data_IF_569963715012
#
_entry.id   IF_569963715012
#
_cell.length_a   1.000
_cell.length_b   1.000
_cell.length_c   1.000
_cell.angle_alpha   90.00
_cell.angle_beta   90.00
_cell.angle_gamma   90.00
#
_symmetry.space_group_name_H-M   'P 1'
#
loop_
_entity.id
_entity.type
_entity.pdbx_description
1 polymer ?
#
# COMPACT_ATOMS: atom_id res chain seq x y z
N UNK A 1 -10.01 11.69 5.16
CA UNK A 1 -10.48 10.18 4.96
C UNK A 1 -10.23 9.11 5.82
N UNK A 2 -8.96 9.00 6.20
CA UNK A 2 -8.71 7.56 6.79
C UNK A 2 -9.52 7.95 8.46
N UNK A 3 -8.92 9.38 9.18
CA UNK A 3 -9.47 9.68 10.03
C UNK A 3 -10.96 10.34 10.53
N UNK A 4 -11.50 10.20 9.29
CA UNK A 4 -13.52 10.38 9.82
C UNK A 4 -13.72 9.12 9.54
N UNK A 5 -13.34 8.22 8.94
CA UNK A 5 -14.11 6.94 8.48
C UNK A 5 -13.66 6.01 9.55
N UNK A 6 -12.40 5.82 9.78
CA UNK A 6 -11.59 4.93 11.01
C UNK A 6 -12.82 5.27 12.38
N UNK A 7 -13.14 5.80 13.10
CA UNK A 7 -13.43 5.80 13.97
C UNK A 7 -15.29 5.53 13.53
N UNK A 8 -16.03 5.54 12.59
CA UNK A 8 -17.32 5.33 12.15
C UNK A 8 -17.28 4.00 12.42
N UNK A 9 -16.22 3.36 11.38
CA UNK A 9 -16.20 1.98 11.34
C UNK A 9 -15.46 1.31 12.76
N UNK A 10 -15.01 1.93 13.77
CA UNK A 10 -14.83 1.47 14.34
C UNK A 10 -15.81 0.82 16.18
N UNK A 11 -16.84 2.11 15.66
CA UNK A 11 -17.96 1.96 16.62
C UNK A 11 -19.22 1.14 15.66
N UNK A 12 -18.99 0.77 14.53
CA UNK A 12 -20.03 -0.55 13.87
C UNK A 12 -19.24 -1.79 14.50
N UNK A 13 -17.59 -1.80 14.35
CA UNK A 13 -16.71 -3.02 14.88
C UNK A 13 -17.28 -3.61 16.27
N UNK A 14 -17.18 -2.55 18.02
CA UNK A 14 -17.83 -2.45 18.69
C UNK A 14 -19.02 -3.44 19.06
N UNK A 15 -20.38 -3.48 18.18
CA UNK A 15 -21.43 -3.85 18.35
C UNK A 15 -20.93 -5.77 17.54
N UNK A 16 -20.79 -5.08 16.39
CA UNK A 16 -20.64 -6.78 15.49
C UNK A 16 -19.13 -7.68 16.03
N UNK A 17 -18.22 -7.28 16.94
CA UNK A 17 -16.86 -8.09 17.87
C UNK A 17 -17.43 -9.00 18.99
N UNK A 18 -18.89 -8.35 19.35
CA UNK A 18 -19.15 -8.53 20.73
C UNK A 18 -19.99 -10.59 20.38
N UNK A 19 -20.24 -10.30 19.35
CA UNK A 19 -20.79 -11.69 18.29
C UNK A 19 -19.28 -12.57 17.85
N UNK A 20 -18.41 -12.26 17.50
CA UNK A 20 -17.25 -12.95 17.23
C UNK A 20 -15.99 -13.48 18.48
N UNK A 21 -15.69 -14.49 17.82
CA UNK A 21 -14.40 -14.93 19.03
C UNK A 21 -12.90 -13.84 18.76
N UNK A 22 -12.36 -14.02 19.92
CA UNK A 22 -11.03 -13.25 20.08
C UNK A 22 -10.94 -11.70 19.70
N UNK A 23 -12.56 -10.66 20.34
CA UNK A 23 -12.41 -9.53 19.87
C UNK A 23 -11.32 -9.00 20.30
N UNK A 24 -10.52 -9.00 21.62
CA UNK A 24 -9.02 -8.26 21.79
C UNK A 24 -7.99 -8.35 20.80
N UNK A 25 -8.13 -9.09 20.47
CA UNK A 25 -7.15 -9.33 18.92
C UNK A 25 -7.28 -8.97 18.60
N UNK A 26 -8.34 -9.11 17.33
CA UNK A 26 -8.99 -7.72 16.70
C UNK A 26 -8.75 -6.32 16.52
N UNK A 27 -9.18 -5.88 18.00
CA UNK A 27 -9.49 -4.54 18.43
C UNK A 27 -7.29 -4.00 18.61
N UNK A 28 -6.52 -4.88 19.07
CA UNK A 28 -5.18 -4.68 19.31
C UNK A 28 -4.69 -4.30 17.41
N UNK A 29 -4.78 -5.57 16.78
CA UNK A 29 -4.46 -5.23 15.44
C UNK A 29 -5.27 -4.05 14.83
N UNK A 30 -6.29 -4.48 14.79
CA UNK A 30 -7.23 -2.99 14.16
C UNK A 30 -6.66 -1.74 14.53
N UNK A 31 -6.24 -1.06 15.79
CA UNK A 31 -5.72 0.23 16.38
C UNK A 31 -4.04 0.22 15.52
N UNK A 32 -3.55 -0.62 15.72
CA UNK A 32 -2.17 -0.46 15.29
C UNK A 32 -2.16 -0.11 13.59
N UNK A 33 -3.46 -0.92 12.86
CA UNK A 33 -3.19 -0.71 11.36
C UNK A 33 -3.63 0.49 11.48
N UNK A 34 -4.61 1.15 11.78
CA UNK A 34 -5.05 2.93 11.69
C UNK A 34 -3.83 3.86 12.14
N UNK A 35 -3.11 3.60 12.84
CA UNK A 35 -1.66 4.25 13.60
C UNK A 35 -0.61 3.98 11.75
N UNK A 36 -0.30 2.90 11.27
CA UNK A 36 0.38 2.60 10.77
C UNK A 36 -0.24 3.32 9.16
N UNK A 37 -1.61 3.54 9.03
CA UNK A 37 -2.26 4.22 8.07
C UNK A 37 -1.79 5.33 8.16
N UNK A 38 -1.99 6.08 9.16
CA UNK A 38 -1.27 7.43 9.59
C UNK A 38 -0.20 7.82 9.00
N UNK A 39 0.94 6.81 9.72
CA UNK A 39 1.96 6.95 9.00
C UNK A 39 2.57 6.98 7.77
N UNK A 40 1.94 6.12 6.78
CA UNK A 40 1.60 6.23 5.32
C UNK A 40 1.51 7.44 4.96
N UNK A 41 0.47 8.05 5.55
CA UNK A 41 -0.43 9.32 5.01
C UNK A 41 0.61 10.50 5.40
N UNK A 42 1.54 10.57 6.55
CA UNK A 42 2.28 11.48 6.85
C UNK A 42 3.81 11.45 6.79
N UNK A 43 3.91 10.51 5.85
CA UNK A 43 5.37 10.21 5.58
C UNK A 43 5.97 11.28 4.54
N UNK A 44 6.86 12.03 4.53
CA UNK A 44 7.82 12.80 4.13
C UNK A 44 8.94 12.30 2.95
N UNK A 45 8.60 11.21 2.89
CA UNK A 45 10.12 10.89 2.04
C UNK A 45 9.54 8.98 1.82
N UNK A 46 9.86 8.78 0.23
CA UNK A 46 9.62 7.11 -0.12
C UNK A 46 10.27 6.46 0.53
N UNK A 47 11.02 6.16 1.81
CA UNK A 47 11.61 4.84 1.99
C UNK A 47 10.81 5.23 3.30
N UNK A 48 10.49 5.94 4.30
CA UNK A 48 9.43 5.97 5.12
C UNK A 48 8.30 5.40 4.74
N UNK A 49 7.69 6.26 3.38
CA UNK A 49 6.08 5.98 3.24
C UNK A 49 6.52 4.08 3.20
N UNK A 50 7.62 3.50 1.91
CA UNK A 50 8.05 2.56 1.98
C UNK A 50 8.05 1.43 3.21
N UNK A 51 8.04 1.78 4.27
CA UNK A 51 8.47 0.65 5.77
C UNK A 51 7.08 0.94 6.29
N UNK A 52 6.49 1.58 6.32
CA UNK A 52 4.72 1.93 6.82
C UNK A 52 4.05 1.07 5.57
N UNK A 53 4.35 1.07 4.68
CA UNK A 53 3.46 0.22 3.58
C UNK A 53 4.03 -1.17 3.82
N UNK A 54 5.02 -1.27 4.06
CA UNK A 54 5.18 -3.30 4.24
C UNK A 54 4.59 -3.16 5.91
N UNK A 55 5.16 -2.84 6.84
CA UNK A 55 4.22 -2.56 8.25
C UNK A 55 2.44 -3.19 7.90
N UNK A 56 1.98 -2.15 7.21
CA UNK A 56 0.52 -2.46 7.16
C UNK A 56 0.00 -3.75 6.28
N UNK A 57 0.65 -4.37 5.49
CA UNK A 57 0.66 -5.79 5.11
C UNK A 57 0.86 -6.73 6.23
N UNK A 58 2.06 -6.85 7.31
CA UNK A 58 2.49 -7.80 8.43
C UNK A 58 1.32 -7.44 9.51
N UNK A 59 0.17 -6.58 9.93
CA UNK A 59 -0.85 -6.04 10.78
C UNK A 59 -1.69 -6.46 10.21
N UNK A 60 -2.10 -6.36 8.75
CA UNK A 60 -3.51 -6.82 8.20
C UNK A 60 -3.20 -8.35 8.42
N UNK A 61 -2.58 -9.01 7.93
CA UNK A 61 -2.64 -10.60 7.59
C UNK A 61 -3.14 -11.23 8.81
N UNK A 62 -2.73 -10.82 10.04
CA UNK A 62 -3.51 -11.38 11.23
C UNK A 62 -5.44 -11.17 11.32
N UNK A 63 -5.35 -10.29 10.68
CA UNK A 63 -6.83 -9.68 10.47
C UNK A 63 -7.81 -10.00 9.64
N UNK A 64 -7.08 -10.50 8.48
CA UNK A 64 -7.70 -11.39 7.24
C UNK A 64 -7.91 -13.13 8.00
N UNK A 65 -6.43 -13.50 8.62
CA UNK A 65 -6.89 -14.27 9.09
C UNK A 65 -7.82 -15.04 10.76
N UNK A 66 -8.74 -13.74 10.95
CA UNK A 66 -9.29 -13.73 11.86
C UNK A 66 -9.89 -15.02 12.15
N UNK A 67 -10.38 -15.84 11.68
CA UNK A 67 -11.64 -16.49 11.89
C UNK A 67 -10.78 -17.68 12.00
N UNK A 68 -9.43 -17.86 11.56
CA UNK A 68 -8.71 -19.17 10.97
C UNK A 68 -9.09 -20.28 10.49
N UNK A 69 -10.24 -19.97 9.92
CA UNK A 69 -11.34 -21.26 8.72
C UNK A 69 -9.59 -21.61 7.55
N UNK A 70 -10.44 -22.85 6.75
CA UNK A 70 -9.60 -23.05 5.74
C UNK A 70 -9.41 -21.96 4.58
N UNK A 71 -10.78 -21.54 4.69
CA UNK A 71 -10.50 -20.12 3.31
C UNK A 71 -9.82 -19.00 3.84
N UNK A 72 -10.15 -18.60 5.20
CA UNK A 72 -9.34 -17.57 5.95
C UNK A 72 -7.61 -18.12 5.66
N UNK A 73 -7.17 -18.59 5.88
CA UNK A 73 -6.14 -19.28 5.93
C UNK A 73 -5.54 -19.19 4.28
N UNK A 74 -6.07 -19.38 3.33
CA UNK A 74 -5.83 -19.55 1.93
C UNK A 74 -6.06 -18.13 1.40
N UNK A 75 -7.14 -17.56 1.95
CA UNK A 75 -7.04 -15.99 1.87
C UNK A 75 -6.00 -15.23 2.05
N UNK A 76 -5.65 -15.26 3.25
CA UNK A 76 -4.42 -14.65 3.95
C UNK A 76 -3.23 -14.93 3.41
N UNK A 77 -2.78 -16.51 3.11
CA UNK A 77 -1.79 -16.67 2.06
C UNK A 77 -1.24 -15.99 0.64
N UNK A 78 -2.55 -15.62 0.10
CA UNK A 78 -2.88 -15.05 -1.26
C UNK A 78 -2.88 -13.32 -1.18
N UNK A 79 -3.23 -13.14 -0.22
CA UNK A 79 -2.86 -11.67 -0.03
C UNK A 79 -1.46 -11.82 0.49
N UNK A 80 -0.58 -12.25 1.38
CA UNK A 80 0.62 -12.21 1.45
C UNK A 80 1.68 -12.30 0.62
N UNK A 81 0.98 -13.50 -0.56
CA UNK A 81 2.14 -13.69 -1.99
C UNK A 81 2.08 -12.57 -2.89
N UNK A 82 0.56 -11.93 -3.04
CA UNK A 82 0.71 -10.46 -3.97
C UNK A 82 0.74 -9.57 -3.12
N UNK A 83 0.76 -9.00 -2.11
CA UNK A 83 1.50 -7.96 -1.25
C UNK A 83 2.95 -7.99 -1.50
N UNK A 84 3.68 -9.21 -1.30
CA UNK A 84 5.12 -9.16 -0.33
C UNK A 84 5.97 -9.13 -2.36
N UNK A 85 5.19 -10.01 -3.17
CA UNK A 85 5.74 -9.86 -4.57
C UNK A 85 5.38 -8.40 -5.18
N UNK A 86 3.97 -7.50 -5.11
CA UNK A 86 4.45 -5.98 -5.16
C UNK A 86 5.66 -5.36 -4.36
N UNK A 87 5.91 -5.88 -3.01
CA UNK A 87 6.13 -4.93 -2.20
C UNK A 87 7.73 -5.39 -3.09
N UNK A 88 8.53 -6.35 -3.36
CA UNK A 88 9.57 -6.11 -3.98
C UNK A 88 9.94 -5.17 -5.48
N UNK A 89 8.82 -5.30 -6.21
CA UNK A 89 8.83 -4.69 -7.82
C UNK A 89 8.87 -2.68 -6.87
N UNK A 90 8.23 -2.71 -5.83
CA UNK A 90 7.76 -1.48 -5.48
C UNK A 90 9.41 -0.63 -4.68
N UNK A 91 10.12 -2.00 -4.44
CA UNK A 91 11.61 -1.90 -3.38
C UNK A 91 12.36 -1.53 -4.88
N UNK A 92 12.28 -2.05 -5.72
CA UNK A 92 13.55 -1.76 -7.20
C UNK A 92 13.00 -0.37 -7.15
N UNK A 93 11.80 0.17 -7.46
CA UNK A 93 11.70 1.61 -7.35
C UNK A 93 12.47 2.58 -6.38
N UNK A 94 12.10 2.11 -4.99
CA UNK A 94 12.76 3.08 -4.25
C UNK A 94 14.46 3.01 -4.38
N UNK A 95 14.63 1.93 -4.69
CA UNK A 95 16.79 1.78 -4.77
C UNK A 95 16.88 2.95 -5.90
N UNK A 96 16.42 2.46 -7.22
CA UNK A 96 16.43 3.59 -8.43
C UNK A 96 16.40 5.34 -8.01
N UNK A 97 15.34 5.44 -7.00
CA UNK A 97 15.11 6.86 -6.65
C UNK A 97 16.25 7.01 -5.64
N UNK A 98 16.65 6.47 -4.70
CA UNK A 98 17.88 6.27 -3.84
C UNK A 98 19.12 6.62 -4.74
N UNK A 99 19.54 6.03 -5.91
CA UNK A 99 20.19 5.94 -6.40
C UNK A 99 20.71 7.53 -7.59
N UNK A 100 19.57 7.74 -8.27
CA UNK A 100 19.21 8.79 -9.47
C UNK A 100 18.30 10.25 -8.80
N UNK A 101 18.24 9.85 -7.45
CA UNK A 101 17.81 11.08 -7.07
C UNK A 101 18.46 12.21 -6.33
N UNK A 102 18.10 13.47 -6.81
CA UNK A 102 18.79 14.42 -5.81
C UNK A 102 18.09 14.66 -4.44
N UNK A 103 17.47 14.10 -3.78
CA UNK A 103 16.71 14.35 -2.67
C UNK A 103 15.87 12.91 -2.22
N UNK A 104 15.36 12.61 -1.08
CA UNK A 104 14.98 11.61 -0.68
C UNK A 104 13.43 11.89 -0.50
N UNK A 105 12.93 13.32 0.23
CA UNK A 105 11.73 14.09 0.25
C UNK A 105 10.92 14.28 -1.14
N UNK A 106 9.96 14.47 -0.90
CA UNK A 106 9.13 14.16 -1.52
C UNK A 106 9.11 15.52 -2.15
N UNK A 107 9.17 16.05 -3.35
CA UNK A 107 9.35 16.96 -4.10
C UNK A 107 7.72 17.03 -4.81
N UNK A 108 7.33 18.20 -5.33
CA UNK A 108 6.00 18.31 -6.56
C UNK A 108 6.96 18.63 -7.92
N UNK A 109 6.64 17.63 -9.15
CA UNK A 109 7.68 17.40 -10.21
C UNK A 109 8.38 16.68 -10.05
N UNK A 110 8.89 15.96 -9.03
CA UNK A 110 10.07 15.03 -8.66
C UNK A 110 11.60 15.15 -8.36
N UNK A 111 11.93 13.78 -8.14
CA UNK A 111 13.28 14.42 -7.54
C UNK A 111 14.05 13.76 -8.28
N UNK A 112 14.21 13.09 -9.43
CA UNK A 112 15.05 12.64 -10.43
C UNK A 112 16.16 14.03 -10.96
N UNK A 113 17.35 13.18 -11.20
CA UNK A 113 18.33 14.29 -11.52
C UNK A 113 18.05 14.70 -12.81
N UNK A 114 17.85 15.66 -13.73
CA UNK A 114 17.45 16.10 -14.81
C UNK A 114 18.83 16.03 -15.58
N UNK A 115 20.21 15.28 -15.59
CA UNK A 115 21.34 14.59 -16.62
C UNK A 115 20.66 13.55 -16.80
N UNK A 116 20.00 12.84 -15.76
CA UNK A 116 19.55 11.35 -16.20
C UNK A 116 18.15 11.13 -16.89
N UNK A 117 17.44 12.30 -17.03
CA UNK A 117 16.00 11.96 -17.41
C UNK A 117 15.79 12.29 -18.65
N UNK A 118 17.02 13.11 -19.36
CA UNK A 118 16.77 13.08 -21.07
C UNK A 118 18.15 12.35 -21.24
N UNK A 119 18.91 11.74 -20.81
CA UNK A 119 20.41 10.80 -21.50
C UNK A 119 19.34 9.12 -21.85
N UNK A 120 20.12 8.13 -22.17
CA UNK A 120 20.18 6.76 -22.31
C UNK A 120 20.11 6.33 -21.12
N UNK A 121 19.73 6.42 -20.02
CA UNK A 121 19.16 5.79 -18.71
C UNK A 121 17.71 6.18 -18.47
N UNK A 122 17.17 7.26 -19.36
CA UNK A 122 15.58 7.55 -19.78
C UNK A 122 14.43 6.04 -19.57
N UNK A 123 15.02 5.14 -20.30
CA UNK A 123 14.23 4.02 -20.83
C UNK A 123 14.25 3.07 -19.93
N UNK A 124 15.55 3.12 -18.92
CA UNK A 124 15.44 2.11 -18.32
C UNK A 124 15.03 2.50 -17.05
N UNK A 125 14.83 3.80 -16.75
CA UNK A 125 14.23 4.62 -15.37
C UNK A 125 12.31 4.92 -15.80
N UNK A 126 12.20 4.25 -16.75
CA UNK A 126 10.84 4.40 -17.06
C UNK A 126 10.55 2.76 -17.24
N UNK A 127 11.67 2.12 -17.36
CA UNK A 127 10.88 0.74 -16.69
C UNK A 127 10.64 0.16 -15.64
N UNK A 128 11.89 0.97 -14.80
CA UNK A 128 11.75 1.12 -13.55
C UNK A 128 10.56 1.44 -12.92
N UNK A 129 10.27 2.35 -13.38
CA UNK A 129 8.70 3.28 -12.87
C UNK A 129 7.70 2.51 -13.09
N UNK A 130 7.38 1.70 -13.95
CA UNK A 130 6.58 1.20 -14.81
C UNK A 130 6.57 -0.56 -13.40
N UNK A 131 7.56 -1.13 -13.48
CA UNK A 131 7.91 -1.78 -12.42
C UNK A 131 7.31 -1.60 -11.01
N UNK A 132 7.34 -0.13 -10.41
CA UNK A 132 7.25 0.18 -9.12
C UNK A 132 5.98 0.53 -9.15
N UNK A 133 5.10 1.32 -10.49
CA UNK A 133 3.54 1.41 -10.14
C UNK A 133 3.28 -0.01 -10.20
N UNK A 134 3.19 -0.88 -10.83
CA UNK A 134 3.14 -2.19 -11.08
C UNK A 134 2.82 -3.23 -9.03
N UNK A 135 3.93 -2.09 -8.83
CA UNK A 135 4.81 -2.91 -6.96
C UNK A 135 3.32 -2.12 -6.65
N UNK A 136 3.63 -1.13 -6.20
CA UNK A 136 1.99 -0.24 -5.38
C UNK A 136 0.50 -0.81 -5.84
N UNK A 137 0.60 -0.95 -7.64
CA UNK A 137 -0.90 -1.51 -8.14
C UNK A 137 -0.93 -2.39 -7.35
N UNK A 138 -0.55 -3.49 -7.33
CA UNK A 138 -0.56 -4.80 -6.62
C UNK A 138 -1.37 -4.17 -5.13
N UNK A 139 -1.65 -4.02 -4.41
CA UNK A 139 -2.53 -3.28 -3.06
C UNK A 139 -3.44 -2.41 -3.35
N UNK A 140 -3.37 -1.36 -4.39
CA UNK A 140 -4.47 -0.68 -4.98
C UNK A 140 -5.19 -1.32 -5.79
N UNK A 141 -5.33 -2.49 -5.95
CA UNK A 141 -5.83 -3.84 -6.39
C UNK A 141 -6.02 -3.77 -7.93
N UNK A 142 -5.25 -2.82 -8.78
CA UNK A 142 -5.36 -2.73 -10.28
C UNK A 142 -5.15 -3.85 -10.85
N UNK A 143 -6.15 -4.17 -11.92
CA UNK A 143 -6.03 -4.99 -12.80
C UNK A 143 -4.08 -5.46 -13.64
N UNK A 144 -3.78 -6.67 -13.76
CA UNK A 144 -4.29 -7.69 -13.58
C UNK A 144 -4.01 -8.37 -11.98
N UNK A 145 -3.88 -7.12 -10.66
CA UNK A 145 -3.17 -7.95 -9.87
C UNK A 145 -4.34 -7.63 -8.65
N UNK A 146 -5.56 -7.75 -9.09
CA UNK A 146 -7.06 -7.71 -8.56
C UNK A 146 -7.29 -8.57 -7.75
N UNK A 147 -7.20 -10.25 -8.09
CA UNK A 147 -7.52 -11.07 -7.43
C UNK A 147 -7.25 -11.15 -5.88
N UNK A 148 -6.58 -10.98 -5.37
CA UNK A 148 -6.64 -11.28 -3.86
C UNK A 148 -7.78 -10.52 -3.20
N UNK A 149 -8.20 -9.41 -3.61
CA UNK A 149 -8.86 -8.52 -2.60
C UNK A 149 -10.65 -8.94 -3.07
N UNK A 150 -10.60 -9.37 -3.26
CA UNK A 150 -12.30 -10.32 -3.57
C UNK A 150 -12.10 -11.67 -2.28
N UNK A 151 -11.14 -12.45 -2.17
CA UNK A 151 -10.91 -13.49 -1.65
C UNK A 151 -10.29 -13.13 -0.22
N UNK A 152 -9.93 -11.64 0.51
CA UNK A 152 -9.79 -11.09 1.49
C UNK A 152 -11.36 -11.21 2.27
N UNK A 153 -12.41 -11.13 1.53
CA UNK A 153 -13.70 -10.18 1.80
C UNK A 153 -14.10 -11.57 2.56
N UNK A 154 -13.29 -12.82 2.55
CA UNK A 154 -13.54 -13.80 3.78
C UNK A 154 -13.58 -13.45 5.31
N UNK A 155 -12.87 -12.79 5.64
CA UNK A 155 -12.76 -12.00 6.61
C UNK A 155 -14.50 -11.03 7.45
N UNK A 156 -14.30 -11.14 8.53
CA UNK A 156 -15.31 -10.47 9.37
C UNK A 156 -15.61 -9.12 8.72
N UNK A 157 -16.28 -8.65 8.39
CA UNK A 157 -17.17 -7.34 8.18
C UNK A 157 -16.03 -6.13 8.70
N UNK A 158 -16.31 -6.04 9.62
CA UNK A 158 -15.47 -4.83 10.37
C UNK A 158 -13.65 -5.04 9.60
N UNK A 159 -13.33 -6.03 9.02
CA UNK A 159 -12.35 -5.81 8.59
C UNK A 159 -12.04 -5.98 7.37
N UNK A 160 -12.86 -6.09 6.29
CA UNK A 160 -12.88 -6.54 5.06
C UNK A 160 -13.41 -4.71 5.22
N UNK A 161 -13.90 -3.89 6.02
CA UNK A 161 -14.40 -2.29 5.53
C UNK A 161 -12.95 -1.56 5.93
N UNK A 162 -12.12 -1.71 6.61
CA UNK A 162 -10.98 -0.93 6.51
C UNK A 162 -10.19 -1.66 5.23
N UNK A 163 -9.85 -3.17 4.91
CA UNK A 163 -9.10 -3.45 4.16
C UNK A 163 -9.47 -2.52 2.68
N UNK A 164 -10.73 -2.78 2.68
CA UNK A 164 -11.27 -1.92 0.76
C UNK A 164 -11.22 -1.08 0.63
N UNK A 165 -11.81 -0.15 1.60
CA UNK A 165 -12.83 0.95 1.61
C UNK A 165 -11.60 2.24 2.32
N UNK A 166 -10.67 2.18 3.30
CA UNK A 166 -9.90 2.92 4.34
C UNK A 166 -8.14 3.00 4.15
N UNK A 167 -8.32 1.63 3.93
CA UNK A 167 -6.68 1.84 4.56
C UNK A 167 -6.01 0.77 3.15
N UNK A 168 -5.63 -0.39 3.14
CA UNK A 168 -4.61 -1.05 2.39
C UNK A 168 -4.89 -0.33 0.81
N UNK A 169 -6.16 -0.63 0.23
CA UNK A 169 -6.43 0.06 -1.14
C UNK A 169 -5.99 1.61 -1.50
N UNK A 170 -6.68 2.35 -0.56
CA UNK A 170 -5.99 3.24 -0.26
C UNK A 170 -4.84 4.11 -0.05
N UNK A 171 -4.17 3.14 1.05
CA UNK A 171 -2.33 3.26 0.84
C UNK A 171 -1.66 2.65 -0.49
N UNK A 172 -2.04 1.55 -1.21
CA UNK A 172 -1.67 1.66 -2.81
C UNK A 172 -2.14 3.23 -3.72
N UNK A 173 -3.21 3.47 -4.11
CA UNK A 173 -3.34 4.67 -4.53
C UNK A 173 -2.81 5.76 -4.32
N UNK A 174 -2.55 6.18 -3.06
CA UNK A 174 -1.41 7.19 -2.35
C UNK A 174 -0.05 6.67 -2.53
N UNK A 175 0.30 5.61 -2.82
CA UNK A 175 1.86 5.58 -3.15
C UNK A 175 1.92 5.43 -4.65
N UNK A 176 0.86 5.74 -5.32
CA UNK A 176 1.24 5.77 -7.00
C UNK A 176 0.94 6.88 -7.23
N UNK A 177 0.43 7.83 -6.44
CA UNK A 177 0.27 9.22 -6.43
C UNK A 177 1.38 9.99 -6.39
N UNK A 178 2.11 9.21 -4.94
CA UNK A 178 3.56 9.97 -4.32
C UNK A 178 4.57 9.77 -5.52
N UNK A 179 4.60 8.58 -5.83
CA UNK A 179 5.43 7.83 -6.93
C UNK A 179 6.01 8.52 -8.45
N UNK A 180 4.39 9.17 -8.98
CA UNK A 180 4.04 9.63 -10.41
C UNK A 180 4.50 10.90 -10.36
N UNK A 181 4.00 11.70 -8.81
CA UNK A 181 3.82 12.91 -8.89
C UNK A 181 5.34 13.69 -8.09
N UNK A 182 5.65 13.24 -7.30
CA UNK A 182 6.24 13.77 -6.54
C UNK A 182 7.97 13.37 -6.34
N UNK A 183 8.03 11.92 -6.96
CA UNK A 183 9.32 10.87 -6.83
C UNK A 183 9.89 11.36 -8.46
N UNK A 184 8.76 10.38 -9.46
CA UNK A 184 9.67 10.33 -10.68
C UNK A 184 9.14 11.79 -11.04
N UNK A 185 8.20 12.60 -11.52
CA UNK A 185 7.84 13.82 -11.51
C UNK A 185 6.84 13.32 -12.96
N UNK A 186 5.78 14.35 -13.24
CA UNK A 186 5.03 14.39 -14.36
C UNK A 186 5.25 14.35 -15.52
N UNK A 187 6.13 15.41 -15.58
CA UNK A 187 6.75 15.82 -16.89
C UNK A 187 7.35 14.69 -17.72
N UNK A 188 8.32 14.22 -16.82
CA UNK A 188 8.98 12.69 -16.84
C UNK A 188 8.03 11.93 -17.31
N UNK A 189 7.09 11.28 -16.72
CA UNK A 189 6.53 10.04 -17.38
C UNK A 189 5.59 10.70 -18.38
N UNK A 190 5.13 11.94 -18.84
CA UNK A 190 4.07 12.08 -20.25
C UNK A 190 4.93 12.29 -21.14
N UNK A 191 6.33 12.69 -21.51
CA UNK A 191 7.29 12.16 -22.27
C UNK A 191 7.37 11.64 -23.43
N UNK A 192 6.45 10.41 -22.70
CA UNK A 192 6.90 8.96 -23.04
C UNK A 192 5.42 8.55 -23.96
N UNK A 193 4.88 9.51 -24.18
CA UNK A 193 2.78 8.89 -24.87
C UNK A 193 3.45 9.70 -26.04
#
# INVERSE_FOLDING_TARGET
LVAALWPLATLYSFEYMKHEKRERFFFMFYTITYGITLGIAFSEDMLTMYFFYELLTLVTVPLVLHTLTREAILASRKYLYYSLGGAAFAFLGLIFLLTYGTTINFTFGGVLDASVTGGDKRSMLLLIYCIAFCGFGVKAAVCPFNSWLPQAGVAPTPVTAPLHAVAVVKAGAFAIIRLTYYSFGPDFVRGTW
#
